data_IF_141471730160
#
_entry.id   IF_141471730160
#
_cell.length_a   1.000
_cell.length_b   1.000
_cell.length_c   1.000
_cell.angle_alpha   90.00
_cell.angle_beta   90.00
_cell.angle_gamma   90.00
#
_symmetry.space_group_name_H-M   'P 1'
#
loop_
_entity.id
_entity.type
_entity.pdbx_description
1 polymer ?
#
# COMPACT_ATOMS: atom_id res chain seq x y z
N UNK A 1 25.32 -2.04 19.41
CA UNK A 1 24.61 -1.82 20.18
C UNK A 1 23.13 -1.48 19.83
N UNK A 2 22.28 -1.91 20.05
CA UNK A 2 20.59 -0.93 19.51
C UNK A 2 20.32 -0.10 20.41
N UNK A 3 20.12 1.24 19.59
CA UNK A 3 19.65 2.56 19.99
C UNK A 3 18.30 2.27 20.72
N UNK A 4 17.28 2.72 22.02
CA UNK A 4 16.58 2.94 22.46
C UNK A 4 15.35 3.84 20.97
N UNK A 5 14.17 3.69 21.32
CA UNK A 5 13.43 3.84 19.93
C UNK A 5 12.75 5.17 21.10
N UNK A 6 12.42 6.21 19.97
CA UNK A 6 12.05 7.27 21.12
C UNK A 6 10.74 8.01 19.90
N UNK A 7 10.26 8.42 20.44
CA UNK A 7 9.15 9.61 19.61
C UNK A 7 9.63 10.12 18.03
N UNK A 8 9.48 9.80 17.27
CA UNK A 8 9.66 10.29 16.10
C UNK A 8 10.88 9.41 15.53
N UNK A 9 10.69 8.13 16.22
CA UNK A 9 11.68 7.14 15.76
C UNK A 9 11.41 6.59 14.28
N UNK A 10 11.73 6.08 13.47
CA UNK A 10 11.50 5.23 12.26
C UNK A 10 11.50 3.96 12.24
N UNK A 11 9.75 3.15 11.46
CA UNK A 11 9.72 1.81 11.67
C UNK A 11 10.78 1.34 10.03
N UNK A 12 11.29 -0.15 9.85
CA UNK A 12 11.28 -0.84 8.74
C UNK A 12 10.11 -0.57 7.66
N UNK A 13 10.38 0.06 6.71
CA UNK A 13 9.55 -0.19 5.38
C UNK A 13 9.02 -1.62 5.21
N UNK A 14 7.86 -1.93 5.24
CA UNK A 14 7.30 -3.14 4.69
C UNK A 14 6.20 -3.53 3.92
N UNK A 15 5.70 -4.03 3.35
CA UNK A 15 5.20 -4.54 1.72
C UNK A 15 4.10 -5.76 2.30
N UNK A 16 2.57 -4.87 2.28
CA UNK A 16 1.52 -6.05 2.69
C UNK A 16 1.54 -6.65 1.02
N UNK A 17 1.82 -7.87 0.95
CA UNK A 17 1.33 -8.04 -0.86
C UNK A 17 -0.02 -8.05 -0.77
N UNK A 18 -0.30 -7.74 -2.15
CA UNK A 18 -1.66 -8.17 -2.85
C UNK A 18 -2.81 -7.40 -1.69
N UNK A 19 -2.60 -5.85 -1.47
CA UNK A 19 -3.30 -4.92 -1.15
C UNK A 19 -4.31 -4.06 -1.70
N UNK A 20 -3.77 -3.74 -3.11
CA UNK A 20 -4.72 -2.93 -3.75
C UNK A 20 -4.50 -3.90 -5.37
N UNK A 21 -5.98 -3.87 -5.49
CA UNK A 21 -6.72 -4.56 -6.22
C UNK A 21 -7.10 -3.39 -7.49
N UNK A 22 -7.20 -3.77 -8.99
CA UNK A 22 -7.54 -3.10 -10.09
C UNK A 22 -7.73 -4.10 -11.15
N UNK A 23 -9.25 -3.45 -12.03
CA UNK A 23 -9.45 -3.97 -13.30
C UNK A 23 -8.74 -3.37 -14.17
N UNK A 24 -8.35 -4.42 -15.69
CA UNK A 24 -7.84 -4.30 -16.57
C UNK A 24 -9.03 -3.92 -17.90
N UNK A 25 -8.66 -2.73 -18.18
CA UNK A 25 -9.92 -2.67 -19.47
C UNK A 25 -8.51 -2.35 -20.99
N UNK A 26 -9.18 -2.94 -21.91
CA UNK A 26 -8.85 -2.60 -23.09
C UNK A 26 -9.32 -1.84 -24.37
N UNK A 27 -9.32 -0.84 -24.87
CA UNK A 27 -9.95 -0.54 -26.36
C UNK A 27 -9.83 -1.09 -27.09
N UNK A 28 -10.80 -1.74 -27.27
CA UNK A 28 -10.77 -2.68 -28.83
C UNK A 28 -12.31 -2.76 -29.59
N UNK A 29 -12.16 -3.39 -30.83
CA UNK A 29 -13.44 -3.58 -31.15
C UNK A 29 -14.37 -4.24 -30.78
N UNK A 30 -15.66 -3.45 -29.68
CA UNK A 30 -16.47 -3.90 -29.61
C UNK A 30 -17.88 -4.90 -30.40
N UNK A 31 -17.78 -4.56 -31.41
CA UNK A 31 -18.37 -5.03 -32.67
C UNK A 31 -17.69 -5.22 -34.02
N UNK A 32 -17.59 -6.29 -34.92
CA UNK A 32 -17.25 -5.65 -36.08
C UNK A 32 -17.82 -4.93 -37.59
N UNK A 33 -17.34 -4.67 -38.18
CA UNK A 33 -18.50 -3.88 -39.17
C UNK A 33 -19.16 -4.85 -39.78
N UNK A 34 -20.09 -4.62 -40.25
CA UNK A 34 -21.44 -5.92 -40.83
C UNK A 34 -21.68 -4.92 -42.02
N UNK A 35 -22.32 -5.98 -43.26
CA UNK A 35 -23.58 -5.10 -44.44
C UNK A 35 -24.77 -4.88 -43.82
N UNK A 36 -25.23 -3.88 -43.06
CA UNK A 36 -27.10 -4.03 -43.27
C UNK A 36 -27.67 -4.13 -44.19
N UNK A 37 -27.19 -3.78 -45.63
CA UNK A 37 -28.15 -4.43 -46.45
C UNK A 37 -27.58 -4.67 -47.61
N UNK A 38 -27.99 -5.73 -48.00
CA UNK A 38 -27.46 -6.34 -49.52
C UNK A 38 -28.23 -5.87 -50.82
N UNK A 39 -27.10 -5.87 -51.91
CA UNK A 39 -27.95 -5.93 -53.07
C UNK A 39 -28.82 -7.22 -52.99
N UNK A 40 -30.35 -7.25 -53.89
CA UNK A 40 -31.03 -7.97 -53.98
C UNK A 40 -30.47 -8.71 -55.67
N UNK A 41 -30.09 -8.24 -56.24
CA UNK A 41 -29.44 -8.11 -57.84
C UNK A 41 -28.02 -8.69 -57.62
N UNK A 42 -27.33 -8.18 -56.62
CA UNK A 42 -25.74 -8.90 -56.59
C UNK A 42 -25.54 -9.09 -55.24
N UNK A 43 -25.58 -10.33 -55.21
CA UNK A 43 -25.36 -10.74 -53.96
C UNK A 43 -24.07 -10.54 -52.81
N UNK A 44 -23.11 -10.28 -53.70
CA UNK A 44 -22.04 -10.12 -52.99
C UNK A 44 -21.05 -8.70 -52.67
N UNK A 45 -22.57 -7.75 -52.95
CA UNK A 45 -22.16 -6.19 -53.02
C UNK A 45 -23.09 -5.83 -52.03
N UNK A 46 -22.57 -5.30 -50.64
CA UNK A 46 -23.11 -4.21 -49.68
C UNK A 46 -23.32 -2.72 -49.92
N UNK A 47 -25.14 -2.31 -49.59
CA UNK A 47 -25.41 -1.36 -50.28
C UNK A 47 -25.26 -0.10 -49.09
N UNK A 48 -25.20 -0.84 -47.61
CA UNK A 48 -25.18 -0.18 -46.33
C UNK A 48 -23.63 -0.92 -45.83
N UNK A 49 -23.18 0.03 -45.21
CA UNK A 49 -21.85 -0.92 -43.96
C UNK A 49 -22.14 -0.46 -43.21
N UNK A 50 -22.19 -0.87 -42.06
CA UNK A 50 -22.13 -0.37 -40.01
C UNK A 50 -20.67 -0.30 -40.11
N UNK A 51 -20.13 0.54 -39.40
CA UNK A 51 -19.01 0.89 -39.27
C UNK A 51 -19.11 0.20 -37.91
N UNK A 52 -17.77 -0.12 -38.06
CA UNK A 52 -17.32 -1.10 -36.25
C UNK A 52 -17.62 -0.24 -35.22
N UNK A 53 -17.54 -0.73 -34.23
CA UNK A 53 -17.44 -0.12 -32.75
C UNK A 53 -17.05 -0.22 -32.04
N UNK A 54 -16.00 0.21 -31.54
CA UNK A 54 -14.75 0.53 -30.47
C UNK A 54 -15.36 0.82 -28.57
N UNK A 55 -14.76 -0.14 -27.82
CA UNK A 55 -15.24 0.27 -26.67
C UNK A 55 -13.68 -0.12 -25.67
N UNK A 56 -14.07 0.68 -24.63
CA UNK A 56 -13.18 -0.35 -23.38
C UNK A 56 -14.00 -1.74 -22.82
N UNK A 57 -13.04 -2.69 -23.09
CA UNK A 57 -13.90 -3.99 -22.12
C UNK A 57 -12.85 -4.33 -21.60
N UNK A 58 -13.22 -5.15 -20.29
CA UNK A 58 -12.56 -5.50 -19.16
C UNK A 58 -12.04 -6.95 -19.75
N UNK A 59 -10.57 -6.36 -19.91
CA UNK A 59 -9.62 -8.09 -19.97
C UNK A 59 -9.39 -8.86 -18.91
N UNK A 60 -8.96 -8.27 -18.04
CA UNK A 60 -8.17 -9.04 -16.63
C UNK A 60 -8.55 -8.31 -15.43
N UNK A 61 -7.54 -8.58 -14.76
CA UNK A 61 -7.75 -7.69 -13.32
C UNK A 61 -5.92 -7.73 -13.06
N UNK A 62 -5.71 -6.77 -11.94
CA UNK A 62 -4.26 -6.89 -11.38
C UNK A 62 -4.54 -6.51 -10.37
N UNK A 63 -3.46 -6.95 -8.95
CA UNK A 63 -3.01 -6.61 -7.70
C UNK A 63 -1.41 -6.19 -7.35
N UNK A 64 -1.32 -5.02 -6.78
CA UNK A 64 -0.08 -4.54 -6.00
C UNK A 64 -0.17 -4.29 -4.69
N UNK A 65 0.95 -4.49 -3.88
CA UNK A 65 1.20 -4.39 -2.44
C UNK A 65 1.29 -2.22 -2.41
N UNK A 66 0.70 -2.97 -0.71
CA UNK A 66 0.98 -1.67 0.12
C UNK A 66 2.06 -1.31 0.80
N UNK A 67 2.88 -0.74 0.28
CA UNK A 67 4.67 0.19 1.00
C UNK A 67 4.36 0.66 2.39
N UNK A 68 4.46 0.29 3.41
CA UNK A 68 3.95 0.95 5.01
C UNK A 68 5.21 1.46 5.29
N UNK A 69 4.83 2.91 5.78
CA UNK A 69 6.14 4.05 6.31
C UNK A 69 5.63 4.39 7.59
N UNK A 70 6.32 4.62 8.64
CA UNK A 70 5.71 5.11 9.64
C UNK A 70 6.49 5.77 10.81
N UNK A 71 6.33 6.23 11.86
CA UNK A 71 6.84 6.52 12.58
C UNK A 71 6.52 6.27 14.09
N UNK A 72 7.29 5.92 15.14
CA UNK A 72 7.14 5.88 16.60
C UNK A 72 5.94 6.87 17.28
N UNK A 73 5.01 6.70 18.22
CA UNK A 73 4.31 7.76 18.87
C UNK A 73 4.33 7.63 20.43
N UNK A 74 5.62 7.89 20.66
CA UNK A 74 4.92 8.11 22.65
C UNK A 74 4.75 9.39 22.83
N UNK A 75 3.85 9.63 22.71
CA UNK A 75 3.91 11.78 23.19
C UNK A 75 4.02 11.65 25.13
N UNK A 76 3.35 10.59 25.64
CA UNK A 76 4.13 11.01 27.01
C UNK A 76 4.82 9.57 27.63
N UNK A 77 6.00 9.75 28.11
CA UNK A 77 7.00 8.62 28.82
C UNK A 77 7.53 9.15 30.07
N UNK A 78 7.65 8.23 30.83
CA UNK A 78 8.56 8.55 31.99
C UNK A 78 9.67 8.76 31.90
N UNK A 79 9.91 8.26 30.92
CA UNK A 79 11.88 8.31 30.47
C UNK A 79 11.93 9.37 29.43
N UNK A 80 12.73 9.99 29.39
CA UNK A 80 13.50 11.23 27.97
C UNK A 80 14.95 11.03 27.95
N UNK A 81 15.15 11.12 26.35
CA UNK A 81 16.48 11.02 26.35
C UNK A 81 16.28 12.21 25.08
N UNK A 82 17.72 13.05 26.02
CA UNK A 82 17.67 14.78 25.06
C UNK A 82 16.34 15.18 24.73
N UNK A 83 15.31 15.55 25.67
CA UNK A 83 14.26 15.52 25.13
C UNK A 83 12.88 14.69 24.46
N UNK A 84 13.55 13.95 24.31
CA UNK A 84 12.38 12.83 23.45
C UNK A 84 11.95 11.59 24.57
N UNK A 85 10.67 11.64 24.60
CA UNK A 85 9.92 10.30 24.82
C UNK A 85 10.62 8.62 24.40
N UNK A 86 11.20 8.21 25.71
CA UNK A 86 11.53 6.63 25.29
C UNK A 86 10.00 5.65 25.00
N UNK A 87 10.07 4.85 24.31
CA UNK A 87 8.91 4.49 23.93
C UNK A 87 9.12 2.70 24.29
N UNK A 88 7.86 2.63 24.30
CA UNK A 88 7.79 0.98 25.01
C UNK A 88 6.58 0.34 24.63
N UNK A 89 6.57 -1.27 24.68
CA UNK A 89 5.60 -1.55 24.30
C UNK A 89 4.49 -1.62 24.58
N UNK A 90 3.52 -1.61 23.81
CA UNK A 90 2.05 -1.03 23.73
C UNK A 90 1.74 0.56 23.31
N UNK A 91 3.09 1.30 22.87
CA UNK A 91 2.93 2.25 22.31
C UNK A 91 2.71 2.12 20.88
N UNK A 92 2.08 3.28 19.70
CA UNK A 92 1.83 3.33 18.75
C UNK A 92 2.88 3.69 18.14
N UNK A 93 2.38 3.40 16.52
CA UNK A 93 3.39 3.89 15.55
C UNK A 93 2.03 4.71 14.69
N UNK A 94 2.66 5.81 14.17
CA UNK A 94 1.43 6.52 13.03
C UNK A 94 2.16 6.22 11.62
N UNK A 95 1.45 5.85 10.89
CA UNK A 95 1.54 5.01 9.92
C UNK A 95 1.11 5.33 8.29
N UNK A 96 1.53 5.53 7.29
CA UNK A 96 1.19 5.53 6.01
C UNK A 96 0.97 4.70 4.86
N UNK A 97 0.72 4.32 4.08
CA UNK A 97 0.50 2.99 3.06
C UNK A 97 0.99 3.41 1.23
N UNK A 98 1.09 3.55 0.83
CA UNK A 98 1.46 3.70 -1.00
C UNK A 98 1.29 2.26 -1.54
N UNK A 99 0.69 1.98 -2.69
CA UNK A 99 0.91 1.13 -3.70
C UNK A 99 2.15 1.11 -4.47
N UNK A 100 2.87 -0.09 -3.72
CA UNK A 100 4.03 -0.74 -4.37
C UNK A 100 4.48 -2.19 -5.20
N UNK A 101 4.50 -2.56 -6.20
CA UNK A 101 5.13 -1.04 -7.20
C UNK A 101 3.27 0.28 -7.63
N UNK A 102 3.64 0.89 -7.61
CA UNK A 102 2.51 1.66 -8.32
C UNK A 102 1.76 1.22 -9.38
N UNK A 103 0.54 1.50 -9.55
CA UNK A 103 -0.64 1.53 -10.37
C UNK A 103 0.09 1.63 -11.85
N UNK A 104 -0.15 1.00 -12.77
CA UNK A 104 0.61 1.68 -13.81
C UNK A 104 -0.70 2.66 -14.42
N UNK A 105 -0.08 3.20 -15.21
CA UNK A 105 -0.64 4.66 -15.67
C UNK A 105 -1.84 4.34 -17.02
N UNK A 106 -2.60 5.11 -17.25
CA UNK A 106 -3.56 4.60 -18.27
C UNK A 106 -2.85 4.78 -19.64
N UNK A 107 -3.20 4.56 -21.26
CA UNK A 107 -2.75 4.60 -21.95
C UNK A 107 -3.80 4.75 -22.73
N UNK A 108 -3.44 5.35 -23.98
CA UNK A 108 -5.02 5.18 -25.57
C UNK A 108 -5.46 4.01 -25.57
N UNK A 109 -4.90 2.92 -24.85
CA UNK A 109 -5.11 1.32 -25.45
C UNK A 109 -5.63 0.59 -24.33
N UNK A 110 -5.01 1.28 -23.13
CA UNK A 110 -5.30 0.36 -21.71
C UNK A 110 -5.63 1.52 -20.31
N UNK A 111 -6.54 0.60 -19.68
CA UNK A 111 -6.98 1.71 -18.37
C UNK A 111 -6.94 0.37 -17.40
N UNK A 112 -6.67 1.28 -16.28
CA UNK A 112 -6.63 0.25 -15.10
C UNK A 112 -7.64 1.33 -13.92
N UNK A 113 -8.74 0.53 -14.14
CA UNK A 113 -10.05 0.80 -12.77
C UNK A 113 -10.43 0.17 -12.17
N UNK A 114 -11.67 0.97 -11.31
CA UNK A 114 -12.12 -0.08 -9.93
C UNK A 114 -10.80 -0.35 -8.99
N UNK A 115 -9.92 0.48 -9.08
CA UNK A 115 -9.14 0.35 -7.86
C UNK A 115 -9.27 0.50 -6.36
N UNK A 116 -9.14 -0.74 -5.67
CA UNK A 116 -9.36 -0.77 -4.53
C UNK A 116 -8.47 -1.45 -3.84
N UNK A 117 -8.22 -0.73 -2.18
CA UNK A 117 -8.38 0.30 -1.76
C UNK A 117 -7.87 1.81 -2.41
N UNK A 118 -8.33 2.57 -2.59
CA UNK A 118 -7.56 4.11 -3.23
C UNK A 118 -8.64 5.41 -2.56
N UNK A 119 -8.01 6.06 -1.97
CA UNK A 119 -6.86 6.89 -2.45
C UNK A 119 -5.65 6.06 -1.22
N UNK A 120 -4.29 5.76 -1.29
CA UNK A 120 -3.46 5.25 -0.52
C UNK A 120 -3.87 5.92 1.35
N UNK A 121 -3.54 5.09 2.44
CA UNK A 121 -4.54 5.55 3.45
C UNK A 121 -2.98 5.36 4.29
N UNK A 122 -3.64 6.03 5.72
CA UNK A 122 -2.99 6.59 7.05
C UNK A 122 -3.76 5.10 7.80
N UNK A 123 -3.18 4.84 9.22
CA UNK A 123 -3.12 4.07 10.16
C UNK A 123 -2.15 4.47 11.09
N UNK A 124 -3.04 3.36 12.46
CA UNK A 124 -2.23 3.06 13.70
C UNK A 124 -1.63 1.60 13.62
N UNK A 125 -0.42 1.65 13.93
CA UNK A 125 0.40 0.31 14.30
C UNK A 125 0.74 0.47 15.68
N UNK A 126 1.31 -0.63 16.09
CA UNK A 126 1.52 -0.80 17.71
C UNK A 126 2.65 -1.62 17.83
N UNK A 127 3.66 -1.24 18.85
CA UNK A 127 5.00 -1.73 19.20
C UNK A 127 4.45 -3.32 20.08
N UNK A 128 4.64 -4.33 19.05
CA UNK A 128 4.37 -5.65 20.16
C UNK A 128 5.19 -6.28 20.71
N UNK A 129 6.27 -5.82 20.60
CA UNK A 129 7.71 -6.79 21.32
C UNK A 129 8.93 -6.01 21.56
N UNK A 130 9.83 -6.35 22.25
CA UNK A 130 10.87 -5.54 22.49
C UNK A 130 11.93 -7.00 22.62
N UNK A 131 13.36 -6.77 22.25
CA UNK A 131 14.48 -7.33 22.04
C UNK A 131 15.55 -7.49 23.06
N UNK A 132 14.85 -6.49 24.18
CA UNK A 132 15.47 -6.31 25.70
C UNK A 132 14.74 -6.67 27.03
N UNK A 133 15.98 -7.06 28.17
CA UNK A 133 14.77 -7.18 29.18
C UNK A 133 15.09 -5.89 29.95
N UNK A 134 14.99 -4.75 29.70
CA UNK A 134 14.78 -3.06 30.24
C UNK A 134 13.46 -2.67 30.54
N UNK A 135 12.96 -2.66 31.46
CA UNK A 135 11.56 -2.25 31.51
C UNK A 135 11.57 -0.79 32.32
N UNK A 136 10.43 -0.21 31.30
CA UNK A 136 9.52 1.30 31.65
C UNK A 136 7.96 0.86 32.07
N UNK A 137 7.97 1.29 33.47
CA UNK A 137 6.60 1.40 34.52
C UNK A 137 5.44 -0.11 33.31
N UNK A 138 6.70 -1.17 33.87
CA UNK A 138 5.97 -2.34 33.94
C UNK A 138 6.01 -3.09 32.58
N UNK A 139 6.06 -2.38 31.20
CA UNK A 139 6.33 -2.76 29.68
C UNK A 139 7.92 -2.58 29.37
N UNK A 140 8.21 -3.45 28.72
CA UNK A 140 9.47 -3.42 27.99
C UNK A 140 9.99 -2.42 27.46
N UNK A 141 11.13 -1.68 26.92
CA UNK A 141 11.74 -0.24 26.52
C UNK A 141 11.79 -0.95 25.44
N UNK A 142 11.36 0.31 23.96
CA UNK A 142 11.34 -0.29 22.34
C UNK A 142 12.99 -0.42 22.17
N UNK A 143 13.24 -0.71 21.26
CA UNK A 143 15.05 -0.75 20.78
C UNK A 143 14.72 -0.89 19.41
N UNK A 144 15.94 -0.26 18.86
CA UNK A 144 15.72 -0.41 17.17
C UNK A 144 15.94 -2.59 16.85
N UNK A 145 15.33 -2.79 16.17
CA UNK A 145 14.71 -4.04 15.77
C UNK A 145 13.59 -4.54 16.58
N UNK A 146 12.72 -3.93 17.63
CA UNK A 146 11.33 -4.34 18.43
C UNK A 146 10.41 -4.77 17.26
N UNK A 147 9.48 -5.20 17.81
CA UNK A 147 8.62 -5.75 16.61
C UNK A 147 7.31 -4.61 16.48
N UNK A 148 6.80 -4.30 15.59
CA UNK A 148 5.58 -3.52 15.52
C UNK A 148 4.86 -4.43 14.50
N UNK A 149 3.58 -4.46 14.98
CA UNK A 149 2.14 -4.45 14.14
C UNK A 149 1.67 -4.04 13.42
N UNK A 150 1.89 -3.42 12.29
CA UNK A 150 1.46 -2.20 11.10
C UNK A 150 -0.08 -2.25 11.27
N UNK A 151 -0.88 -1.03 11.13
CA UNK A 151 -2.05 -0.98 10.94
C UNK A 151 -2.78 -1.88 9.93
N UNK A 152 -2.28 -2.33 8.73
CA UNK A 152 -2.30 -3.26 8.11
C UNK A 152 -2.45 -4.63 8.28
N UNK A 153 -1.93 -4.90 9.34
CA UNK A 153 -1.40 -6.21 10.21
C UNK A 153 -0.81 -7.00 9.84
N UNK A 154 0.79 -6.55 9.17
CA UNK A 154 2.29 -7.28 8.67
C UNK A 154 3.01 -6.43 9.64
N UNK A 155 3.64 -7.35 10.65
CA UNK A 155 4.87 -7.05 11.20
C UNK A 155 5.96 -6.57 10.32
N UNK A 156 6.37 -6.05 11.27
CA UNK A 156 7.78 -4.92 10.51
C UNK A 156 8.59 -4.60 11.88
N UNK A 157 9.71 -4.01 11.80
CA UNK A 157 10.39 -3.67 13.35
C UNK A 157 10.91 -2.16 13.12
N UNK A 158 11.34 -1.72 13.84
CA UNK A 158 12.06 -0.35 14.58
C UNK A 158 13.08 0.07 13.94
N UNK A 159 13.56 0.80 12.78
CA UNK A 159 14.66 1.14 12.27
C UNK A 159 15.26 1.71 12.89
N UNK A 160 15.43 2.83 13.32
CA UNK A 160 16.33 3.37 14.27
C UNK A 160 15.42 4.01 15.52
N UNK A 161 17.10 4.67 16.81
CA UNK A 161 16.84 5.61 17.63
C UNK A 161 17.94 5.71 18.28
N UNK A 162 17.62 6.35 19.77
CA UNK A 162 18.59 7.16 20.06
C UNK A 162 20.18 5.94 20.86
N UNK A 163 20.99 6.16 20.07
CA UNK A 163 21.99 5.37 20.37
C UNK A 163 23.15 5.73 21.93
N UNK A 164 22.71 7.01 22.92
CA UNK A 164 22.78 7.32 24.11
C UNK A 164 22.41 6.58 25.42
N UNK A 165 21.44 5.41 25.17
CA UNK A 165 20.70 4.61 26.41
C UNK A 165 21.39 3.27 25.44
N UNK A 166 22.14 2.45 26.11
CA UNK A 166 22.56 0.89 25.80
C UNK A 166 22.15 0.18 26.68
N UNK A 167 21.35 -1.07 26.33
CA UNK A 167 21.32 -2.09 27.45
C UNK A 167 21.95 -3.09 26.48
#
# INVERSE_FOLDING_TARGET
MAGAAIHGSTITPVIKPNHVTYDIEEYQETRPRYCAEQDPEQPDKCLEWVPAEYGWVKTGSGSTGAKITGSVSCPASKLKIQSNNVAKVGDFTIETWVAEPPIPSDTSSKKYVNVKPFPPGNGQGTITGSNNKAYLSSSNIAMVGSQVTTHLGVTTTIADGNTKLNF
#
